data_IF_472060632858
#
_entry.id   IF_472060632858
#
_cell.length_a   1.000
_cell.length_b   1.000
_cell.length_c   1.000
_cell.angle_alpha   90.00
_cell.angle_beta   90.00
_cell.angle_gamma   90.00
#
_symmetry.space_group_name_H-M   'P 1'
#
loop_
_entity.id
_entity.type
_entity.pdbx_description
1 polymer ?
#
# COMPACT_ATOMS: atom_id res chain seq x y z
N UNK A 1 -22.00 -4.40 2.86
CA UNK A 1 -20.90 -3.96 2.24
C UNK A 1 -21.00 -2.83 1.54
N UNK A 2 -20.13 -1.66 1.33
CA UNK A 2 -20.94 0.08 1.12
C UNK A 2 -19.39 -0.01 -0.03
N UNK A 3 -19.60 0.13 -1.84
CA UNK A 3 -18.78 0.32 -2.33
C UNK A 3 -19.14 1.77 -2.85
N UNK A 4 -17.48 2.26 -2.91
CA UNK A 4 -17.67 3.20 -3.79
C UNK A 4 -16.93 2.79 -5.30
N UNK A 5 -17.55 3.58 -6.73
CA UNK A 5 -17.14 3.14 -7.67
C UNK A 5 -17.04 4.25 -7.83
N UNK A 6 -15.78 4.72 -8.90
CA UNK A 6 -15.33 5.74 -9.55
C UNK A 6 -14.85 5.32 -10.91
N UNK A 7 -15.74 5.32 -11.58
CA UNK A 7 -15.45 5.44 -13.30
C UNK A 7 -16.47 6.38 -13.94
N UNK A 8 -15.58 6.64 -14.77
CA UNK A 8 -16.32 8.06 -15.85
C UNK A 8 -16.92 7.61 -17.01
N UNK A 9 -16.49 6.32 -17.82
CA UNK A 9 -17.44 5.41 -18.80
C UNK A 9 -18.96 5.32 -18.32
N UNK A 10 -19.69 6.18 -18.42
CA UNK A 10 -21.20 6.06 -18.02
C UNK A 10 -21.57 4.49 -18.41
N UNK A 11 -21.41 3.77 -19.66
CA UNK A 11 -22.03 2.69 -19.32
C UNK A 11 -21.18 1.48 -18.96
N UNK A 12 -20.03 1.54 -18.65
CA UNK A 12 -19.30 0.39 -17.66
C UNK A 12 -19.39 0.68 -16.40
N UNK A 13 -19.63 2.11 -15.66
CA UNK A 13 -20.03 2.70 -14.57
C UNK A 13 -21.45 1.97 -14.42
N UNK A 14 -22.52 2.08 -15.06
CA UNK A 14 -23.51 1.74 -14.74
C UNK A 14 -23.57 -0.06 -14.68
N UNK A 15 -22.79 -0.75 -15.72
CA UNK A 15 -23.05 -2.30 -15.79
C UNK A 15 -22.37 -2.40 -14.86
N UNK A 16 -21.29 -2.06 -13.76
CA UNK A 16 -20.67 -2.78 -12.97
C UNK A 16 -21.05 -2.58 -11.90
N UNK A 17 -22.31 -1.02 -11.72
CA UNK A 17 -23.15 -0.96 -10.22
C UNK A 17 -24.11 -1.78 -10.22
N UNK A 18 -24.83 -1.97 -11.46
CA UNK A 18 -25.67 -3.09 -11.60
C UNK A 18 -24.86 -4.47 -11.30
N UNK A 19 -23.98 -5.15 -11.50
CA UNK A 19 -23.51 -6.32 -11.09
C UNK A 19 -23.31 -6.18 -9.68
N UNK A 20 -22.81 -5.21 -9.22
CA UNK A 20 -22.03 -5.43 -8.00
C UNK A 20 -23.79 -5.25 -6.88
N UNK A 21 -24.77 -4.71 -7.43
CA UNK A 21 -26.10 -4.46 -6.78
C UNK A 21 -26.42 -5.60 -6.64
N UNK A 22 -26.54 -6.85 -7.99
CA UNK A 22 -27.08 -7.96 -8.06
C UNK A 22 -26.26 -9.23 -6.98
N UNK A 23 -24.79 -8.63 -6.28
CA UNK A 23 -24.57 -9.41 -5.71
C UNK A 23 -24.18 -8.59 -4.44
N UNK A 24 -25.39 -8.26 -3.97
CA UNK A 24 -25.68 -7.61 -2.52
C UNK A 24 -25.01 -6.73 -2.18
N UNK A 25 -24.11 -5.76 -2.87
CA UNK A 25 -23.00 -4.76 -2.38
C UNK A 25 -24.02 -3.34 -2.84
N UNK A 26 -24.41 -2.01 -2.04
CA UNK A 26 -24.42 -0.85 -1.75
C UNK A 26 -23.21 -0.31 -2.67
N UNK A 27 -23.75 0.37 -3.59
CA UNK A 27 -22.46 1.10 -4.25
C UNK A 27 -23.25 2.64 -4.83
N UNK A 28 -22.13 4.03 -4.40
CA UNK A 28 -22.39 4.95 -4.97
C UNK A 28 -21.82 4.67 -5.91
N UNK A 29 -21.59 5.61 -7.10
CA UNK A 29 -21.19 5.67 -8.64
C UNK A 29 -20.90 7.38 -8.61
N UNK A 30 -19.48 7.33 -8.74
CA UNK A 30 -19.13 8.86 -8.90
C UNK A 30 -18.16 8.89 -10.45
N UNK A 31 -18.13 9.99 -11.24
CA UNK A 31 -17.21 9.80 -12.64
C UNK A 31 -16.35 10.76 -12.40
N UNK A 32 -15.60 11.12 -11.69
CA UNK A 32 -14.80 11.93 -11.83
C UNK A 32 -13.63 11.91 -9.99
N UNK A 33 -12.31 11.92 -10.14
CA UNK A 33 -11.70 11.98 -8.93
C UNK A 33 -11.93 12.87 -8.04
N UNK A 34 -12.28 14.04 -8.27
CA UNK A 34 -12.95 15.03 -7.13
C UNK A 34 -13.95 14.64 -6.64
N UNK A 35 -15.21 14.57 -7.02
CA UNK A 35 -16.14 13.70 -6.78
C UNK A 35 -15.83 12.45 -5.99
N UNK A 36 -15.08 11.77 -6.18
CA UNK A 36 -14.34 10.62 -5.07
C UNK A 36 -14.17 10.91 -4.15
N UNK A 37 -13.06 12.06 -3.88
CA UNK A 37 -12.71 12.30 -2.86
C UNK A 37 -13.63 12.83 -1.52
N UNK A 38 -14.66 13.68 -2.63
CA UNK A 38 -15.80 14.61 -1.75
C UNK A 38 -16.72 13.09 -0.96
N UNK A 39 -16.79 12.46 -1.39
CA UNK A 39 -17.68 11.27 -1.02
C UNK A 39 -17.23 10.32 -0.43
N UNK A 40 -15.67 9.95 -0.45
CA UNK A 40 -15.02 9.39 0.80
C UNK A 40 -14.58 10.32 2.22
N UNK A 41 -14.78 11.46 2.13
CA UNK A 41 -14.52 12.44 2.82
C UNK A 41 -16.02 12.01 3.66
N UNK A 42 -16.82 12.06 3.38
CA UNK A 42 -18.65 12.15 3.58
C UNK A 42 -18.70 11.06 3.61
N UNK A 43 -18.69 10.04 3.38
CA UNK A 43 -19.17 8.69 3.76
C UNK A 43 -18.01 7.15 4.33
N UNK A 44 -18.63 6.77 4.68
CA UNK A 44 -18.47 5.55 5.14
C UNK A 44 -18.58 4.00 3.70
N UNK A 45 -17.42 3.72 3.27
CA UNK A 45 -17.48 2.68 2.27
C UNK A 45 -16.25 1.61 2.96
N UNK A 46 -16.84 0.39 2.42
CA UNK A 46 -15.83 -0.72 2.77
C UNK A 46 -14.36 -1.11 1.71
N UNK A 47 -14.74 -0.53 0.45
CA UNK A 47 -14.08 -0.63 -0.41
C UNK A 47 -14.01 0.65 -1.77
N UNK A 48 -13.04 1.00 -2.45
CA UNK A 48 -12.99 1.86 -3.34
C UNK A 48 -12.41 0.93 -4.69
N UNK A 49 -13.63 1.33 -5.98
CA UNK A 49 -13.28 0.94 -6.98
C UNK A 49 -12.51 1.47 -7.94
N UNK A 50 -11.53 2.28 -8.49
CA UNK A 50 -11.29 3.10 -9.05
C UNK A 50 -10.36 3.27 -10.24
N UNK A 51 -11.01 3.77 -11.72
CA UNK A 51 -10.79 4.07 -12.77
C UNK A 51 -9.32 5.30 -12.33
N UNK A 52 -7.62 4.39 -13.17
CA UNK A 52 -6.60 5.38 -12.92
C UNK A 52 -7.34 6.65 -14.50
N UNK A 53 -7.81 6.51 -15.63
CA UNK A 53 -8.04 7.56 -16.17
C UNK A 53 -9.24 7.70 -16.33
N UNK A 54 -9.25 9.37 -15.62
CA UNK A 54 -10.35 10.25 -14.98
C UNK A 54 -10.41 11.41 -15.36
N UNK A 55 -11.68 12.14 -15.62
CA UNK A 55 -11.30 13.68 -15.73
C UNK A 55 -11.13 14.70 -14.61
N UNK A 56 -10.71 15.62 -14.43
CA UNK A 56 -9.92 16.82 -13.25
C UNK A 56 -9.33 15.87 -12.42
N UNK A 57 -9.58 15.16 -12.27
CA UNK A 57 -8.19 14.16 -11.33
C UNK A 57 -8.62 12.94 -11.62
N UNK A 58 -7.31 12.05 -11.97
CA UNK A 58 -6.61 10.61 -12.38
C UNK A 58 -6.94 9.71 -10.98
N UNK A 59 -6.98 8.94 -11.18
CA UNK A 59 -7.41 7.67 -10.14
C UNK A 59 -5.99 7.40 -8.90
N UNK A 60 -4.92 7.81 -9.55
CA UNK A 60 -3.34 7.55 -8.82
C UNK A 60 -3.66 8.79 -7.57
N UNK A 61 -3.63 10.36 -8.86
CA UNK A 61 -3.93 11.63 -7.75
C UNK A 61 -4.82 11.11 -6.19
N UNK A 62 -5.84 10.39 -6.46
CA UNK A 62 -6.67 10.33 -5.67
C UNK A 62 -6.31 9.26 -4.71
N UNK A 63 -6.08 8.40 -5.06
CA UNK A 63 -4.93 7.22 -4.62
C UNK A 63 -4.18 8.21 -3.45
N UNK A 64 -3.17 8.41 -3.85
CA UNK A 64 -1.55 9.07 -3.39
C UNK A 64 -2.51 10.36 -2.22
N UNK A 65 -3.80 10.90 -2.47
CA UNK A 65 -4.14 11.79 -1.27
C UNK A 65 -5.04 11.80 -0.57
N UNK A 66 -5.74 10.28 -0.64
CA UNK A 66 -5.98 9.43 0.25
C UNK A 66 -5.28 8.87 1.36
N UNK A 67 -4.35 8.29 0.65
CA UNK A 67 -2.88 7.59 1.76
C UNK A 67 -2.27 8.82 2.34
N UNK A 68 -2.02 9.40 2.04
CA UNK A 68 -1.46 11.12 2.38
C UNK A 68 -2.43 11.83 3.60
N UNK A 69 -3.79 11.55 3.53
CA UNK A 69 -4.75 11.80 4.53
C UNK A 69 -5.21 10.80 5.82
N UNK A 70 -4.12 9.29 5.76
CA UNK A 70 -3.99 8.12 6.45
C UNK A 70 -4.90 7.44 6.30
N UNK A 71 -6.17 7.71 5.30
CA UNK A 71 -7.14 7.06 4.98
C UNK A 71 -6.77 5.45 4.40
N UNK A 72 -7.14 4.32 5.01
CA UNK A 72 -7.04 2.97 4.19
C UNK A 72 -7.33 1.86 3.66
N UNK A 73 -8.64 3.03 3.33
CA UNK A 73 -9.62 2.01 2.69
C UNK A 73 -9.28 1.16 1.38
N UNK A 74 -9.35 0.16 1.69
CA UNK A 74 -9.31 -0.91 0.44
C UNK A 74 -9.50 -0.56 -0.86
N UNK A 75 -8.64 -0.60 -1.90
CA UNK A 75 -8.38 0.32 -3.11
C UNK A 75 -8.31 -0.87 -4.03
N UNK A 76 -9.39 -1.54 -5.08
CA UNK A 76 -9.17 -1.90 -6.35
C UNK A 76 -9.22 -0.83 -7.93
N UNK A 77 -7.88 -1.13 -8.26
CA UNK A 77 -7.56 0.29 -8.97
C UNK A 77 -7.99 -0.42 -10.58
N UNK A 78 -8.71 0.17 -11.74
CA UNK A 78 -8.98 -0.21 -12.91
C UNK A 78 -8.10 0.49 -13.86
N UNK A 79 -7.44 -0.39 -14.78
CA UNK A 79 -6.59 0.43 -15.53
C UNK A 79 -6.55 -0.46 -17.19
N UNK A 80 -6.24 0.50 -18.17
CA UNK A 80 -6.35 -0.23 -19.40
C UNK A 80 -5.51 -1.47 -19.55
N UNK A 81 -5.28 -2.35 -20.63
CA UNK A 81 -4.44 -3.16 -21.45
C UNK A 81 -2.97 -2.44 -21.66
N UNK A 82 -2.28 -2.75 -20.58
CA UNK A 82 -0.49 -2.33 -21.45
C UNK A 82 0.01 -1.20 -20.63
N UNK A 83 -0.28 -0.93 -19.13
CA UNK A 83 -0.48 0.35 -18.24
C UNK A 83 0.20 -0.39 -17.32
N UNK A 84 1.20 -1.62 -17.34
CA UNK A 84 1.98 -2.52 -16.97
C UNK A 84 2.89 -1.57 -15.68
N UNK A 85 3.44 -0.18 -16.52
CA UNK A 85 4.42 0.23 -15.72
C UNK A 85 3.52 1.07 -14.51
N UNK A 86 2.27 1.40 -14.77
CA UNK A 86 1.29 2.20 -13.90
C UNK A 86 1.36 1.20 -12.67
N UNK A 87 1.04 -0.09 -12.86
CA UNK A 87 0.75 -1.24 -12.14
C UNK A 87 2.34 -1.58 -11.01
N UNK A 88 3.17 -0.93 -11.30
CA UNK A 88 4.21 -0.95 -10.48
C UNK A 88 4.48 0.37 -9.57
N UNK A 89 4.02 1.18 -9.88
CA UNK A 89 4.08 2.26 -9.46
C UNK A 89 2.52 2.95 -8.71
N UNK A 90 1.80 1.72 -9.10
CA UNK A 90 0.38 1.77 -8.18
C UNK A 90 0.68 1.25 -6.96
N UNK A 91 1.34 -0.23 -6.43
CA UNK A 91 1.25 -0.76 -5.93
C UNK A 91 2.49 0.11 -5.31
N UNK A 92 3.57 0.29 -5.15
CA UNK A 92 4.33 1.57 -4.29
C UNK A 92 3.51 3.03 -3.84
N UNK A 93 2.25 2.73 -4.37
CA UNK A 93 1.06 4.15 -3.94
C UNK A 93 0.36 3.73 -2.82
N UNK A 94 -0.11 2.47 -2.72
CA UNK A 94 -0.74 2.11 -1.78
C UNK A 94 -2.31 1.13 -1.75
N UNK A 95 -2.14 0.96 -3.43
CA UNK A 95 -3.44 0.29 -4.01
C UNK A 95 -3.05 -1.22 -3.30
N UNK A 96 -4.22 -1.85 -2.97
CA UNK A 96 -4.31 -3.31 -2.08
C UNK A 96 -4.85 -4.10 -4.13
N UNK A 97 -4.77 -4.29 -5.14
CA UNK A 97 -5.24 -4.69 -6.49
C UNK A 97 -5.26 -4.02 -7.53
N UNK A 98 -5.17 -5.12 -8.74
CA UNK A 98 -5.11 -3.96 -9.95
C UNK A 98 -6.28 -5.01 -10.75
N UNK A 99 -7.37 -4.29 -11.81
CA UNK A 99 -7.76 -5.44 -12.78
C UNK A 99 -7.64 -4.55 -14.03
N UNK A 100 -7.38 -5.12 -14.79
CA UNK A 100 -6.82 -4.82 -16.31
C UNK A 100 -8.60 -4.84 -16.86
N UNK A 101 -8.75 -3.26 -17.77
CA UNK A 101 -9.90 -3.73 -18.57
C UNK A 101 -9.30 -4.06 -20.20
N UNK A 102 -10.54 -4.84 -20.53
CA UNK A 102 -11.64 -5.57 -20.37
C UNK A 102 -11.47 -6.56 -19.41
N UNK A 103 -12.60 -6.62 -17.66
CA UNK A 103 -12.30 -7.99 -17.01
C UNK A 103 -13.38 -8.56 -17.09
N UNK A 104 -13.43 -9.77 -16.49
CA UNK A 104 -14.69 -10.65 -15.99
C UNK A 104 -14.75 -10.59 -15.11
N UNK A 105 -16.45 -10.41 -14.86
CA UNK A 105 -17.87 -10.14 -13.84
C UNK A 105 -16.96 -11.15 -12.48
N UNK A 106 -16.61 -12.43 -12.28
CA UNK A 106 -16.15 -13.23 -11.41
C UNK A 106 -14.85 -12.44 -10.80
N UNK A 107 -13.90 -12.59 -11.59
CA UNK A 107 -12.66 -11.93 -11.72
C UNK A 107 -12.89 -10.45 -10.75
N UNK A 108 -13.67 -9.11 -11.11
CA UNK A 108 -14.12 -8.13 -10.42
C UNK A 108 -14.69 -8.46 -9.14
N UNK A 109 -15.45 -9.55 -8.88
CA UNK A 109 -15.74 -9.79 -8.11
C UNK A 109 -15.04 -10.55 -6.88
N UNK A 110 -14.18 -11.53 -7.17
CA UNK A 110 -13.40 -12.12 -6.38
C UNK A 110 -11.90 -11.49 -5.97
N UNK A 111 -11.68 -10.26 -6.75
CA UNK A 111 -10.97 -9.39 -6.46
C UNK A 111 -10.96 -8.53 -5.11
N UNK A 112 -12.66 -8.11 -5.34
CA UNK A 112 -13.16 -7.14 -4.50
C UNK A 112 -13.35 -8.01 -3.44
N UNK A 113 -13.80 -9.33 -2.81
CA UNK A 113 -13.85 -10.03 -1.58
C UNK A 113 -12.60 -10.28 -1.18
N UNK A 114 -11.75 -10.25 -1.92
CA UNK A 114 -10.01 -10.39 -1.72
C UNK A 114 -9.31 -9.25 -1.07
N UNK A 115 -9.77 -7.94 -1.61
CA UNK A 115 -8.74 -6.67 -0.80
C UNK A 115 -9.91 -6.51 0.47
N UNK A 116 -11.16 -6.61 0.61
CA UNK A 116 -12.19 -6.36 1.63
C UNK A 116 -11.52 -7.38 2.84
N UNK A 117 -11.08 -8.73 2.68
CA UNK A 117 -11.15 -9.93 3.82
C UNK A 117 -9.72 -9.58 4.67
N UNK A 118 -8.79 -9.02 3.90
CA UNK A 118 -7.36 -8.21 4.41
C UNK A 118 -7.21 -7.05 5.32
N UNK A 119 -8.50 -6.56 4.82
CA UNK A 119 -8.82 -5.17 5.73
C UNK A 119 -9.34 -5.69 7.63
N UNK A 120 -10.26 -6.49 7.22
CA UNK A 120 -10.53 -7.21 8.74
C UNK A 120 -9.83 -7.49 9.69
N UNK A 121 -8.95 -8.58 8.74
CA UNK A 121 -7.86 -9.41 9.42
C UNK A 121 -6.74 -8.28 9.86
N UNK A 122 -6.05 -7.40 9.38
CA UNK A 122 -5.69 -6.56 9.99
C UNK A 122 -6.35 -5.55 11.30
N UNK A 123 -7.38 -5.29 10.99
CA UNK A 123 -8.12 -4.34 12.21
C UNK A 123 -8.20 -5.21 13.35
N UNK A 124 -8.37 -6.75 12.80
CA UNK A 124 -8.99 -7.49 14.31
C UNK A 124 -7.74 -7.56 14.93
N UNK A 125 -6.40 -8.00 14.33
CA UNK A 125 -4.81 -8.00 14.79
C UNK A 125 -4.49 -6.77 15.71
N UNK A 126 -4.91 -5.93 15.45
CA UNK A 126 -4.47 -4.73 16.16
C UNK A 126 -5.61 -4.52 17.48
N UNK A 127 -6.67 -4.64 17.53
CA UNK A 127 -7.72 -4.59 18.57
C UNK A 127 -7.03 -6.11 19.63
N UNK A 128 -6.65 -7.12 18.94
CA UNK A 128 -6.20 -8.16 20.06
C UNK A 128 -5.05 -7.61 20.67
N UNK A 129 -4.36 -7.04 20.34
CA UNK A 129 -3.16 -6.75 20.93
C UNK A 129 -2.94 -5.26 21.78
N UNK A 130 -4.33 -4.74 22.08
CA UNK A 130 -4.73 -3.53 22.34
C UNK A 130 -5.03 -4.34 24.11
N UNK A 131 -5.49 -5.50 24.10
CA UNK A 131 -6.32 -6.19 25.51
C UNK A 131 -4.84 -6.99 26.25
N UNK A 132 -3.79 -7.28 25.57
CA UNK A 132 -3.21 -7.93 26.52
C UNK A 132 -1.71 -7.23 26.23
N UNK A 133 -1.40 -6.60 27.79
CA UNK A 133 -0.02 -5.94 28.08
C UNK A 133 1.07 -7.02 28.23
N UNK A 134 1.97 -6.74 27.53
CA UNK A 134 3.61 -7.59 27.47
C UNK A 134 3.20 -8.70 26.53
N UNK A 135 4.07 -8.19 25.17
CA UNK A 135 4.60 -8.95 24.14
C UNK A 135 6.15 -9.56 25.07
N UNK A 136 6.12 -10.62 24.74
CA UNK A 136 7.03 -11.43 25.77
C UNK A 136 8.16 -11.31 23.99
N UNK A 137 9.46 -11.03 24.26
CA UNK A 137 10.55 -11.15 23.51
C UNK A 137 10.48 -12.67 22.30
N UNK A 138 9.59 -11.64 20.75
CA UNK A 138 10.51 -12.76 19.86
C UNK A 138 11.61 -13.74 20.35
N UNK A 139 11.89 -14.72 20.62
CA UNK A 139 13.08 -15.56 20.22
C UNK A 139 12.56 -16.40 19.27
N UNK A 140 13.44 -15.69 18.30
CA UNK A 140 13.44 -16.43 17.05
C UNK A 140 14.27 -17.97 17.39
N UNK A 141 13.69 -19.16 17.81
CA UNK A 141 14.30 -20.46 17.95
C UNK A 141 14.77 -20.84 16.35
N UNK A 142 15.77 -20.64 15.99
CA UNK A 142 15.99 -21.61 14.61
C UNK A 142 16.62 -23.18 15.24
N UNK A 143 16.13 -23.98 14.95
CA UNK A 143 16.15 -25.42 15.13
C UNK A 143 17.79 -26.08 14.54
N UNK A 144 18.78 -25.80 14.78
CA UNK A 144 20.17 -26.33 14.87
C UNK A 144 21.13 -25.05 15.12
N UNK A 145 21.19 -24.14 16.07
CA UNK A 145 22.04 -23.30 16.46
C UNK A 145 21.72 -23.68 18.03
N UNK A 146 23.20 -24.15 18.47
CA UNK A 146 23.59 -24.17 20.09
C UNK A 146 24.69 -23.29 20.01
N UNK A 147 24.13 -22.13 21.04
CA UNK A 147 25.52 -21.33 21.57
C UNK A 147 26.40 -22.11 22.43
N UNK A 148 27.97 -22.02 22.53
CA UNK A 148 28.72 -22.24 23.24
C UNK A 148 28.33 -21.31 24.57
N UNK A 149 28.29 -22.40 25.66
CA UNK A 149 27.96 -22.04 26.96
C UNK A 149 29.42 -21.19 27.22
N UNK A 150 29.00 -19.64 28.10
CA UNK A 150 30.46 -19.31 28.39
C UNK A 150 30.52 -17.83 27.95
N UNK A 151 29.58 -16.51 27.92
CA UNK A 151 30.31 -15.31 28.40
C UNK A 151 28.95 -14.58 29.48
N UNK A 152 29.64 -14.66 30.96
CA UNK A 152 28.96 -13.45 31.30
C UNK A 152 28.10 -12.15 31.30
N UNK A 153 27.41 -11.76 31.49
CA UNK A 153 27.08 -10.26 32.34
C UNK A 153 28.13 -9.18 32.06
N UNK A 154 27.99 -8.15 31.04
CA UNK A 154 28.39 -6.98 31.59
C UNK A 154 27.10 -6.41 32.13
N UNK A 155 27.18 -5.49 33.12
CA UNK A 155 26.33 -4.96 33.72
C UNK A 155 26.46 -3.27 33.15
N UNK A 156 25.02 -2.46 33.03
CA UNK A 156 24.79 -1.45 32.98
C UNK A 156 26.17 -0.72 33.78
N UNK A 157 27.11 0.36 32.98
CA UNK A 157 27.42 1.38 33.70
C UNK A 157 27.88 2.30 32.44
N UNK A 158 27.62 3.67 31.72
CA UNK A 158 28.31 5.08 32.27
C UNK A 158 29.19 4.90 30.74
N UNK A 159 29.02 5.84 30.40
CA UNK A 159 29.87 6.48 29.30
C UNK A 159 30.78 6.22 28.03
N UNK A 160 29.89 7.39 27.14
CA UNK A 160 30.58 7.50 25.72
C UNK A 160 32.12 8.32 26.00
N UNK A 161 33.11 8.11 25.39
CA UNK A 161 34.03 9.09 24.92
C UNK A 161 34.13 9.56 23.43
N UNK A 162 34.15 10.54 23.02
CA UNK A 162 34.29 11.14 21.91
C UNK A 162 35.52 10.72 20.89
N UNK A 163 35.69 10.46 19.95
CA UNK A 163 37.06 10.45 19.20
C UNK A 163 36.82 11.25 17.73
N UNK A 164 37.46 12.28 17.85
CA UNK A 164 37.84 13.01 16.88
C UNK A 164 38.34 12.54 15.50
N UNK A 165 38.82 13.11 14.62
CA UNK A 165 39.05 12.96 13.56
C UNK A 165 40.51 12.90 13.05
N UNK A 166 41.90 12.33 13.00
CA UNK A 166 42.48 12.46 12.24
C UNK A 166 43.54 10.98 11.58
N UNK A 167 43.36 11.25 10.21
CA UNK A 167 44.25 11.75 9.47
C UNK A 167 44.64 11.13 7.81
N UNK A 168 44.42 11.86 7.23
CA UNK A 168 45.12 11.53 5.57
C UNK A 168 46.16 11.67 5.47
N UNK A 169 47.03 10.66 4.74
CA UNK A 169 48.22 11.31 3.94
C UNK A 169 47.52 11.11 2.39
N UNK A 170 48.48 12.32 2.11
CA UNK A 170 48.24 12.38 0.24
C UNK A 170 49.10 11.54 -0.36
N UNK A 171 49.34 11.16 -1.23
CA UNK A 171 50.48 11.09 -2.05
C UNK A 171 49.88 11.10 -3.85
N UNK A 172 50.20 11.63 -4.00
CA UNK A 172 51.01 11.95 -5.33
C UNK A 172 50.93 11.51 -6.47
N UNK A 173 50.97 11.96 -7.96
CA UNK A 173 51.36 12.51 -8.94
C UNK A 173 51.55 11.44 -10.16
N UNK A 174 51.04 12.18 -10.92
CA UNK A 174 51.72 11.80 -12.44
C UNK A 174 50.76 11.16 -13.31
N UNK A 175 50.26 11.44 -14.22
CA UNK A 175 50.88 12.35 -15.15
C UNK A 175 50.78 11.54 -16.53
N UNK A 176 50.52 12.74 -17.49
CA UNK A 176 50.78 12.34 -19.18
C UNK A 176 49.98 11.87 -19.47
N UNK A 177 49.24 11.56 -20.83
CA UNK A 177 49.41 12.66 -22.24
C UNK A 177 48.33 12.17 -23.37
N UNK A 178 48.03 13.11 -24.56
CA UNK A 178 48.38 13.09 -25.61
C UNK A 178 47.39 11.99 -26.35
N UNK A 179 46.31 12.14 -27.03
CA UNK A 179 46.49 12.26 -28.40
C UNK A 179 45.33 11.88 -29.43
N UNK A 180 45.37 12.60 -30.21
CA UNK A 180 44.50 12.80 -31.53
C UNK A 180 43.13 12.76 -31.13
#
# INVERSE_FOLDING_TARGET
MRILLAEDERSLSRAVTALLERNHYAVDAVYDGAEALDYLEGGNYDALTLDIMMPKMDGMEVLRRLRQQGNSIPVLMLTARGEVEDKVLGLDSGANDYLTKPFATEELLARLRAITRQSVQLSSQLTSNHLFGAVPPLTLVHPGWQLPAGQQRVSDDGAVPAQSPADHPRGAVSGANLGL
#
